data_IF_959328864447
#
_entry.id   IF_959328864447
#
_cell.length_a   1.000
_cell.length_b   1.000
_cell.length_c   1.000
_cell.angle_alpha   90.00
_cell.angle_beta   90.00
_cell.angle_gamma   90.00
#
_symmetry.space_group_name_H-M   'P 1'
#
loop_
_entity.id
_entity.type
_entity.pdbx_description
1 polymer ?
#
# COMPACT_ATOMS: atom_id res chain seq x y z
N UNK A 1 6.60 10.36 14.97
CA UNK A 1 7.13 10.15 13.63
C UNK A 1 8.78 11.04 13.84
N UNK A 2 9.39 10.45 13.37
CA UNK A 2 10.71 11.57 13.28
C UNK A 2 10.54 12.30 11.92
N UNK A 3 11.94 13.38 11.98
CA UNK A 3 12.13 14.29 10.50
C UNK A 3 11.55 13.65 9.72
N UNK A 4 12.65 13.20 9.47
CA UNK A 4 12.40 11.92 7.96
C UNK A 4 11.34 11.87 7.62
N UNK A 5 10.38 10.97 8.80
CA UNK A 5 9.12 10.40 8.35
C UNK A 5 8.13 11.61 7.75
N UNK A 6 8.79 12.61 8.63
CA UNK A 6 7.64 14.09 8.07
C UNK A 6 7.79 14.17 6.96
N UNK A 7 9.62 14.61 6.26
CA UNK A 7 10.08 15.00 4.73
C UNK A 7 9.64 13.76 3.71
N UNK A 8 9.55 12.24 4.20
CA UNK A 8 8.84 11.31 3.05
C UNK A 8 7.71 11.74 2.82
N UNK A 9 6.93 11.69 4.02
CA UNK A 9 5.38 12.33 4.03
C UNK A 9 4.90 13.61 2.90
N UNK A 10 5.75 14.37 3.32
CA UNK A 10 5.93 15.93 2.35
C UNK A 10 6.13 15.38 1.07
N UNK A 11 7.21 14.83 0.75
CA UNK A 11 7.77 14.42 -0.82
C UNK A 11 6.31 13.72 -1.66
N UNK A 12 5.94 12.59 -0.38
CA UNK A 12 5.07 11.64 -0.96
C UNK A 12 3.47 13.25 -1.58
N UNK A 13 3.66 13.27 -0.87
CA UNK A 13 2.68 14.47 -0.62
C UNK A 13 2.81 15.42 -1.80
N UNK A 14 3.94 15.73 -2.35
CA UNK A 14 4.29 16.79 -3.46
C UNK A 14 4.23 16.22 -4.98
N UNK A 15 4.40 15.03 -4.74
CA UNK A 15 4.11 13.94 -6.02
C UNK A 15 2.69 13.94 -6.31
N UNK A 16 1.69 13.45 -4.98
CA UNK A 16 0.86 13.31 -5.13
C UNK A 16 -0.24 14.63 -5.85
N UNK A 17 0.62 15.52 -4.97
CA UNK A 17 -0.14 17.46 -5.75
C UNK A 17 0.12 17.18 -7.38
N UNK A 18 1.23 16.87 -7.54
CA UNK A 18 1.19 16.97 -9.32
C UNK A 18 0.46 15.89 -10.37
N UNK A 19 0.48 15.04 -9.22
CA UNK A 19 -0.86 14.18 -10.12
C UNK A 19 -1.79 14.71 -10.01
N UNK A 20 -2.84 15.13 -9.24
CA UNK A 20 -3.83 15.81 -9.54
C UNK A 20 -4.07 17.27 -10.44
N UNK A 21 -2.64 17.76 -10.18
CA UNK A 21 -2.48 18.93 -11.12
C UNK A 21 -2.58 18.59 -12.64
N UNK A 22 -1.35 17.49 -13.04
CA UNK A 22 -1.51 17.04 -14.27
C UNK A 22 -2.94 16.40 -14.63
N UNK A 23 -3.61 15.63 -13.67
CA UNK A 23 -5.12 15.32 -14.45
C UNK A 23 -5.77 16.51 -14.91
N UNK A 24 -6.03 17.30 -13.70
CA UNK A 24 -6.85 18.53 -14.17
C UNK A 24 -6.43 19.27 -15.35
N UNK A 25 -5.33 19.46 -15.65
CA UNK A 25 -4.65 19.62 -16.95
C UNK A 25 -5.21 19.28 -18.32
N UNK A 26 -5.12 18.00 -18.18
CA UNK A 26 -5.08 16.87 -18.89
C UNK A 26 -6.51 16.53 -19.76
N UNK A 27 -7.55 15.86 -18.50
CA UNK A 27 -8.77 15.62 -17.89
C UNK A 27 -9.75 17.06 -18.51
N UNK A 28 -9.14 18.21 -17.90
CA UNK A 28 -10.48 19.08 -17.69
C UNK A 28 -11.45 19.16 -16.61
N UNK A 29 -11.38 17.64 -15.80
CA UNK A 29 -12.15 17.26 -14.81
C UNK A 29 -11.76 16.14 -13.76
N UNK A 30 -12.19 16.24 -12.75
CA UNK A 30 -11.79 14.93 -11.87
C UNK A 30 -12.55 13.44 -12.47
N UNK A 31 -11.47 12.51 -12.59
CA UNK A 31 -11.82 11.25 -13.04
C UNK A 31 -10.46 10.39 -12.83
N UNK A 32 -10.49 9.04 -13.16
CA UNK A 32 -9.68 7.81 -13.24
C UNK A 32 -8.84 8.73 -14.52
N UNK A 33 -7.66 8.41 -14.90
CA UNK A 33 -6.62 8.89 -16.05
C UNK A 33 -6.78 7.65 -17.33
N UNK A 34 -6.84 6.39 -16.59
CA UNK A 34 -6.98 5.68 -17.40
C UNK A 34 -8.65 4.35 -17.02
N UNK A 35 -8.57 3.64 -17.95
CA UNK A 35 -10.19 3.03 -17.81
C UNK A 35 -9.97 1.76 -17.09
N UNK A 36 -8.73 1.09 -16.73
CA UNK A 36 -8.89 0.14 -16.02
C UNK A 36 -9.26 0.32 -14.30
N UNK A 37 -8.77 1.80 -13.80
CA UNK A 37 -9.49 2.47 -12.96
C UNK A 37 -10.71 2.64 -12.82
N UNK A 38 -11.81 2.32 -13.77
CA UNK A 38 -12.85 2.70 -13.86
C UNK A 38 -13.46 1.62 -13.98
N UNK A 39 -13.32 0.36 -14.20
CA UNK A 39 -13.40 -1.24 -14.09
C UNK A 39 -13.50 -1.84 -12.71
N UNK A 40 -12.27 -1.10 -11.24
CA UNK A 40 -12.79 -1.14 -10.33
C UNK A 40 -13.73 -0.84 -9.73
N UNK A 41 -13.62 0.60 -9.98
CA UNK A 41 -14.86 1.37 -9.22
C UNK A 41 -16.86 0.78 -9.62
N UNK A 42 -16.53 0.33 -10.63
CA UNK A 42 -18.08 -0.67 -11.36
C UNK A 42 -18.34 -1.74 -10.14
N UNK A 43 -17.15 -2.30 -10.28
CA UNK A 43 -16.97 -3.62 -9.93
C UNK A 43 -17.28 -3.45 -8.33
N UNK A 44 -16.53 -2.53 -7.45
CA UNK A 44 -17.35 -2.35 -6.12
C UNK A 44 -18.19 -1.45 -5.36
N UNK A 45 -18.46 -0.87 -6.63
CA UNK A 45 -20.21 0.01 -6.94
C UNK A 45 -21.32 -1.66 -6.83
N UNK A 46 -20.98 -2.25 -7.66
CA UNK A 46 -21.84 -3.59 -7.50
C UNK A 46 -21.79 -4.63 -6.40
N UNK A 47 -20.51 -4.75 -6.25
CA UNK A 47 -20.28 -5.53 -4.70
C UNK A 47 -21.56 -4.81 -3.59
N UNK A 48 -21.05 -3.05 -3.73
CA UNK A 48 -21.83 -2.08 -2.50
C UNK A 48 -23.41 -2.41 -2.09
N UNK A 49 -24.05 -2.27 -4.09
CA UNK A 49 -25.10 -2.63 -3.74
C UNK A 49 -26.00 -4.02 -4.09
N UNK A 50 -25.18 -4.68 -3.75
CA UNK A 50 -25.55 -6.66 -3.19
C UNK A 50 -25.35 -6.99 -4.80
N UNK A 51 -25.34 -6.72 -6.04
CA UNK A 51 -25.17 -7.14 -7.60
C UNK A 51 -23.92 -8.22 -7.38
N UNK A 52 -22.98 -8.53 -6.27
CA UNK A 52 -21.72 -9.45 -6.22
C UNK A 52 -20.97 -8.90 -7.17
N UNK A 53 -19.24 -9.83 -6.97
CA UNK A 53 -18.89 -9.52 -8.00
C UNK A 53 -19.18 -9.69 -9.51
N UNK A 54 -19.69 -9.44 -10.05
CA UNK A 54 -20.22 -8.79 -11.45
C UNK A 54 -19.71 -7.81 -11.90
N UNK A 55 -19.94 -7.24 -13.25
CA UNK A 55 -19.60 -6.87 -14.38
C UNK A 55 -21.16 -6.06 -14.60
N UNK A 56 -22.05 -7.00 -15.24
CA UNK A 56 -22.85 -6.84 -15.26
C UNK A 56 -23.92 -7.69 -14.11
N UNK A 57 -24.95 -6.66 -13.49
CA UNK A 57 -25.94 -7.12 -12.38
C UNK A 57 -26.39 -8.90 -12.75
N UNK A 58 -26.52 -9.81 -12.00
CA UNK A 58 -26.67 -10.96 -12.34
C UNK A 58 -26.19 -11.82 -12.85
N UNK A 59 -24.64 -11.51 -13.60
CA UNK A 59 -23.96 -12.46 -14.03
C UNK A 59 -22.34 -12.12 -13.34
N UNK A 60 -21.73 -12.92 -11.88
CA UNK A 60 -20.61 -13.11 -11.78
C UNK A 60 -20.00 -13.66 -12.94
N UNK A 61 -18.57 -12.93 -12.54
CA UNK A 61 -17.48 -12.98 -13.68
C UNK A 61 -16.03 -12.47 -12.66
N UNK A 62 -15.13 -13.13 -13.02
CA UNK A 62 -13.99 -12.85 -12.28
C UNK A 62 -13.35 -11.84 -13.19
N UNK A 63 -13.67 -10.53 -13.31
CA UNK A 63 -13.21 -9.32 -14.08
C UNK A 63 -12.26 -8.46 -13.52
N UNK A 64 -12.56 -8.76 -11.97
CA UNK A 64 -11.07 -7.68 -11.07
C UNK A 64 -10.22 -8.41 -10.88
N UNK A 65 -8.72 -7.85 -11.78
CA UNK A 65 -7.65 -8.04 -11.59
C UNK A 65 -6.98 -7.67 -10.40
N UNK A 66 -7.42 -6.80 -9.62
CA UNK A 66 -7.47 -6.49 -8.03
C UNK A 66 -8.48 -6.79 -7.06
N UNK A 67 -8.68 -7.84 -6.85
CA UNK A 67 -9.59 -8.17 -6.03
C UNK A 67 -9.86 -7.71 -4.43
N UNK A 68 -8.56 -7.81 -3.94
CA UNK A 68 -8.49 -6.84 -2.74
C UNK A 68 -8.63 -5.52 -2.28
N UNK A 69 -8.40 -4.88 -3.87
CA UNK A 69 -8.78 -3.14 -4.07
C UNK A 69 -10.18 -3.27 -3.87
N UNK A 70 -11.05 -4.06 -4.84
CA UNK A 70 -12.41 -3.92 -4.97
C UNK A 70 -13.22 -4.31 -3.79
N UNK A 71 -12.63 -4.90 -3.43
CA UNK A 71 -13.09 -5.21 -1.86
C UNK A 71 -13.61 -4.45 -0.91
N UNK A 72 -12.01 -3.42 -0.50
CA UNK A 72 -11.78 -1.96 0.21
C UNK A 72 -12.57 -0.98 -0.54
N UNK A 73 -13.05 -0.52 -1.62
CA UNK A 73 -13.67 0.26 -2.13
C UNK A 73 -14.94 -0.23 -1.98
N UNK A 74 -15.56 -1.30 -2.20
CA UNK A 74 -17.14 -1.22 -2.37
C UNK A 74 -17.17 -1.23 -0.51
N UNK A 75 -16.20 -1.74 0.49
CA UNK A 75 -16.31 -1.20 1.54
C UNK A 75 -16.69 0.08 1.80
N UNK A 76 -16.06 0.85 1.43
CA UNK A 76 -15.96 2.60 1.49
C UNK A 76 -17.34 3.02 0.39
N UNK A 77 -17.67 2.24 -0.26
CA UNK A 77 -19.09 2.65 -1.06
C UNK A 77 -19.96 2.44 -0.49
N UNK A 78 -20.05 1.40 0.75
CA UNK A 78 -21.33 0.89 1.35
C UNK A 78 -21.01 1.98 2.56
N UNK A 79 -20.23 2.40 2.74
CA UNK A 79 -20.39 4.17 3.75
C UNK A 79 -20.62 4.97 3.44
N UNK A 80 -20.22 5.26 2.08
CA UNK A 80 -19.94 6.54 1.83
C UNK A 80 -20.26 7.37 0.04
N UNK A 81 -21.40 5.87 0.06
CA UNK A 81 -21.76 5.92 -1.39
C UNK A 81 -20.74 6.19 -2.79
N UNK A 82 -21.01 5.29 -3.79
CA UNK A 82 -20.27 5.29 -5.13
C UNK A 82 -19.68 6.83 -5.38
N UNK A 83 -18.43 7.25 -5.15
CA UNK A 83 -18.36 8.65 -5.34
C UNK A 83 -16.17 8.51 -5.70
N UNK A 84 -16.24 9.20 -6.57
CA UNK A 84 -14.59 9.64 -7.07
C UNK A 84 -13.72 10.06 -5.70
N UNK A 85 -14.12 11.12 -4.61
CA UNK A 85 -13.52 11.40 -3.76
C UNK A 85 -13.22 9.77 -2.68
N UNK A 86 -14.17 8.91 -2.81
CA UNK A 86 -13.69 8.00 -2.01
C UNK A 86 -12.54 7.05 -2.37
N UNK A 87 -12.65 6.85 -3.58
CA UNK A 87 -11.47 5.98 -3.97
C UNK A 87 -10.11 7.28 -4.14
N UNK A 88 -10.05 8.21 -4.50
CA UNK A 88 -9.12 8.97 -4.16
C UNK A 88 -8.51 9.28 -2.85
N UNK A 89 -9.61 9.48 -1.88
CA UNK A 89 -8.78 9.51 -0.64
C UNK A 89 -8.10 8.44 -0.08
N UNK A 90 -8.56 7.26 -0.17
CA UNK A 90 -8.21 5.93 -0.48
C UNK A 90 -6.86 5.99 -0.95
N UNK A 91 -6.37 6.06 -2.01
CA UNK A 91 -5.40 6.08 -3.18
C UNK A 91 -4.66 6.88 -2.66
N UNK A 92 -4.67 7.72 -1.79
CA UNK A 92 -3.64 8.62 -1.05
C UNK A 92 -3.64 8.29 0.44
N UNK A 93 -4.70 7.53 0.85
CA UNK A 93 -4.23 7.85 2.59
C UNK A 93 -3.07 6.49 2.03
N UNK A 94 -3.39 5.37 1.20
CA UNK A 94 -2.87 4.28 0.96
C UNK A 94 -1.55 4.05 0.37
N UNK A 95 -0.72 5.02 -0.28
CA UNK A 95 0.07 5.70 -0.88
C UNK A 95 1.01 6.49 0.65
N UNK A 96 0.45 7.02 0.95
CA UNK A 96 1.12 7.74 2.71
C UNK A 96 1.55 6.64 3.28
N UNK A 97 0.63 5.53 3.39
CA UNK A 97 0.83 4.87 4.38
C UNK A 97 1.86 3.45 4.13
N UNK A 98 1.71 3.31 2.67
CA UNK A 98 2.56 2.42 2.10
C UNK A 98 4.41 3.13 1.79
N UNK A 99 4.65 4.22 1.92
CA UNK A 99 6.05 5.20 1.73
C UNK A 99 6.60 4.92 3.50
N UNK A 100 5.65 5.18 4.24
CA UNK A 100 5.87 5.23 6.07
C UNK A 100 6.30 3.78 6.47
N UNK A 101 5.44 2.69 5.61
CA UNK A 101 5.80 1.33 6.01
C UNK A 101 6.96 0.53 5.22
N UNK A 102 7.05 1.19 4.25
CA UNK A 102 8.43 0.59 3.60
C UNK A 102 9.58 1.31 4.10
N UNK A 103 9.57 2.48 4.75
CA UNK A 103 10.96 2.59 5.09
C UNK A 103 11.22 2.23 6.49
N UNK A 104 9.98 1.87 7.17
CA UNK A 104 10.28 1.66 8.30
C UNK A 104 10.42 -0.17 7.87
N UNK A 105 10.71 -0.86 7.23
CA UNK A 105 10.67 -2.10 6.67
C UNK A 105 12.22 -1.76 6.56
N UNK A 106 12.17 -1.28 5.86
CA UNK A 106 13.45 -0.95 5.03
C UNK A 106 14.94 -0.88 6.27
N UNK A 107 14.45 0.24 7.19
CA UNK A 107 15.55 0.70 8.64
C UNK A 107 15.47 -0.99 9.35
N UNK A 108 13.96 -1.77 9.50
CA UNK A 108 14.32 -3.01 10.12
C UNK A 108 15.52 -3.95 9.28
N UNK A 109 15.31 -4.41 8.18
CA UNK A 109 16.12 -4.70 7.19
C UNK A 109 17.47 -4.94 7.72
N UNK A 110 18.00 -3.22 7.44
CA UNK A 110 19.02 -2.55 7.33
C UNK A 110 20.28 -2.63 8.68
N UNK A 111 19.32 -3.27 10.06
CA UNK A 111 19.86 -3.63 11.18
C UNK A 111 20.64 -4.33 11.01
N UNK A 112 22.18 -4.27 11.39
CA UNK A 112 23.31 -5.37 11.50
C UNK A 112 22.63 -6.58 12.34
N UNK A 113 22.70 -7.79 11.93
CA UNK A 113 22.06 -9.03 12.77
C UNK A 113 23.28 -8.70 14.20
N UNK A 114 22.30 -9.03 15.55
CA UNK A 114 22.78 -8.89 16.48
C UNK A 114 24.09 -9.64 16.91
N UNK A 115 25.06 -9.12 17.30
CA UNK A 115 26.52 -10.52 17.20
C UNK A 115 26.08 -11.03 17.94
N UNK A 116 26.13 -12.33 17.22
CA UNK A 116 26.02 -13.70 18.30
C UNK A 116 27.20 -13.16 19.57
N UNK A 117 27.09 -13.99 21.03
CA UNK A 117 27.90 -14.14 21.98
C UNK A 117 28.88 -14.34 21.29
N UNK A 118 30.21 -13.29 20.98
CA UNK A 118 31.26 -14.61 20.43
C UNK A 118 31.51 -15.08 21.89
N UNK A 119 31.58 -16.46 21.63
CA UNK A 119 32.07 -17.75 22.51
C UNK A 119 33.52 -17.70 22.17
N UNK A 120 33.91 -17.27 23.24
CA UNK A 120 35.14 -17.05 23.38
C UNK A 120 35.96 -18.34 23.22
N UNK A 121 36.67 -18.85 22.66
CA UNK A 121 37.38 -19.63 22.54
C UNK A 121 38.38 -19.98 23.73
N UNK A 122 37.91 -20.48 24.90
CA UNK A 122 38.36 -20.82 26.00
C UNK A 122 39.84 -21.15 25.46
N UNK A 123 40.96 -20.41 26.48
CA UNK A 123 42.81 -20.86 26.11
C UNK A 123 42.98 -21.98 26.76
N UNK A 124 42.33 -23.18 27.56
CA UNK A 124 43.12 -24.06 28.03
C UNK A 124 42.83 -25.18 27.46
N UNK A 125 43.52 -25.25 26.26
CA UNK A 125 43.97 -26.66 25.73
C UNK A 125 45.53 -26.44 25.91
N UNK A 126 46.29 -26.76 26.96
CA UNK A 126 47.29 -27.31 27.34
C UNK A 126 47.73 -27.83 28.95
N UNK A 127 47.45 -28.84 28.83
CA UNK A 127 48.48 -30.05 29.81
C UNK A 127 48.82 -31.19 29.15
N UNK A 128 50.20 -30.80 29.41
CA UNK A 128 51.00 -31.88 28.82
C UNK A 128 50.92 -33.10 29.46
N UNK A 129 51.66 -34.46 29.02
CA UNK A 129 51.61 -35.74 29.38
C UNK A 129 52.49 -36.12 30.63
N UNK A 130 51.57 -36.48 31.69
CA UNK A 130 52.39 -36.82 32.81
C UNK A 130 53.22 -38.07 32.85
N UNK A 131 54.53 -38.20 32.92
CA UNK A 131 55.62 -39.87 33.09
C UNK A 131 54.78 -40.70 33.30
#
# INVERSE_FOLDING_TARGET
>A
MDRKDGLLALAALAVLIVFFTQEQRIAGASGLPLDDGWIHLHFARNLAEGAGFSYNPGHPVAGSTAPLWTLLLAAGFAVAGPALWVVKSLGVLLTLATALVTRRLALALSRPPHPAPLECPSPFLLSPPGR
#
